data_IF_739312171885
#
_entry.id   IF_739312171885
#
_cell.length_a   1.000
_cell.length_b   1.000
_cell.length_c   1.000
_cell.angle_alpha   90.00
_cell.angle_beta   90.00
_cell.angle_gamma   90.00
#
_symmetry.space_group_name_H-M   'P 1'
#
loop_
_entity.id
_entity.type
_entity.pdbx_description
1 polymer ?
#
# COMPACT_ATOMS: atom_id res chain seq x y z
N UNK A 1 -1.64 18.38 24.51
CA UNK A 1 -2.01 18.34 22.58
C UNK A 1 -2.08 17.24 21.60
N UNK A 2 -3.28 17.27 21.67
CA UNK A 2 -3.82 15.97 20.42
C UNK A 2 -3.29 16.48 19.33
N UNK A 3 -2.74 15.16 18.72
CA UNK A 3 -2.13 15.39 17.48
C UNK A 3 -3.57 15.84 16.06
N UNK A 4 -3.24 16.56 15.30
CA UNK A 4 -4.24 17.24 14.36
C UNK A 4 -5.06 16.10 13.90
N UNK A 5 -5.92 15.81 13.72
CA UNK A 5 -7.02 14.69 12.84
C UNK A 5 -6.71 14.51 11.55
N UNK A 6 -5.67 14.91 10.62
CA UNK A 6 -5.11 14.39 9.73
C UNK A 6 -3.84 13.46 9.82
N UNK A 7 -3.07 13.39 10.84
CA UNK A 7 -2.14 12.55 11.37
C UNK A 7 -2.96 10.76 11.53
N UNK A 8 -2.57 10.45 10.01
CA UNK A 8 -3.11 8.65 10.50
C UNK A 8 -2.11 7.60 10.59
N UNK A 9 -2.01 7.41 11.97
CA UNK A 9 -0.87 6.29 12.31
C UNK A 9 -1.25 5.15 12.03
N UNK A 10 -0.14 4.08 10.80
CA UNK A 10 -0.73 3.23 10.63
C UNK A 10 0.60 2.25 10.93
N UNK A 11 0.30 0.82 11.17
CA UNK A 11 1.66 0.18 11.48
C UNK A 11 2.08 -0.21 9.82
N UNK A 12 3.07 -0.05 9.04
CA UNK A 12 3.91 -0.14 7.61
C UNK A 12 5.56 -1.17 8.07
N UNK A 13 5.56 -1.94 7.29
CA UNK A 13 6.26 -2.78 7.02
C UNK A 13 7.29 -3.09 5.77
N UNK A 14 8.36 -2.75 5.59
CA UNK A 14 8.68 -2.91 4.62
C UNK A 14 10.01 -3.89 4.49
N UNK A 15 10.69 -4.31 3.77
CA UNK A 15 11.63 -5.83 3.67
C UNK A 15 11.81 -6.76 2.56
N UNK A 16 12.97 -7.33 2.34
CA UNK A 16 13.11 -7.74 1.22
C UNK A 16 12.72 -9.74 1.91
N UNK A 17 12.24 -10.59 1.00
CA UNK A 17 11.87 -11.67 1.36
C UNK A 17 13.23 -12.66 -0.06
N UNK A 18 13.69 -13.13 0.57
CA UNK A 18 14.99 -14.12 -0.10
C UNK A 18 14.20 -15.48 -1.05
N UNK A 19 13.86 -15.74 -2.53
CA UNK A 19 13.12 -16.52 -2.56
C UNK A 19 14.13 -17.22 -3.99
N UNK A 20 15.81 -17.14 -3.60
CA UNK A 20 16.12 -18.16 -4.29
C UNK A 20 17.49 -17.34 -3.73
N UNK A 21 18.14 -18.66 -3.04
CA UNK A 21 19.37 -18.13 -2.00
C UNK A 21 20.77 -18.70 -3.24
N UNK A 22 20.42 -19.66 -3.84
CA UNK A 22 21.56 -19.69 -4.48
C UNK A 22 22.01 -18.91 -5.76
N UNK A 23 20.92 -17.94 -6.38
CA UNK A 23 20.73 -17.00 -7.42
C UNK A 23 20.80 -15.43 -6.62
N UNK A 24 20.69 -15.42 -5.51
CA UNK A 24 20.40 -14.36 -4.87
C UNK A 24 19.20 -13.57 -4.97
N UNK A 25 18.50 -14.19 -5.33
CA UNK A 25 16.72 -13.59 -5.80
C UNK A 25 15.88 -12.88 -4.61
N UNK A 26 15.78 -11.45 -4.39
CA UNK A 26 15.19 -11.25 -3.71
C UNK A 26 13.70 -10.56 -3.73
N UNK A 27 12.31 -10.71 -3.57
CA UNK A 27 11.33 -9.97 -3.24
C UNK A 27 11.00 -9.41 -2.32
N UNK A 28 11.02 -7.41 -3.04
CA UNK A 28 10.48 -6.50 -2.20
C UNK A 28 9.15 -6.13 -1.46
N UNK A 29 8.68 -6.42 -0.67
CA UNK A 29 7.78 -6.18 -0.38
C UNK A 29 7.08 -5.08 0.92
N UNK A 30 5.97 -4.27 0.56
CA UNK A 30 5.64 -3.35 1.62
C UNK A 30 4.60 -4.07 1.95
N UNK A 31 4.10 -3.61 3.34
CA UNK A 31 2.69 -4.32 3.91
C UNK A 31 2.34 -3.12 4.92
N UNK A 32 0.65 -2.72 4.86
CA UNK A 32 0.28 -2.15 6.09
C UNK A 32 -0.92 -2.49 6.44
N UNK A 33 -0.87 -2.49 7.95
CA UNK A 33 -2.12 -3.20 8.39
C UNK A 33 -3.10 -2.62 8.99
N UNK A 34 -4.33 -3.17 8.78
CA UNK A 34 -5.75 -2.52 9.16
C UNK A 34 -5.91 -1.62 10.25
N UNK A 35 -6.51 -0.71 9.84
CA UNK A 35 -6.43 0.71 11.47
C UNK A 35 -7.09 0.04 12.52
N UNK A 36 -8.01 -0.98 12.42
CA UNK A 36 -8.68 -1.79 13.49
C UNK A 36 -8.88 -2.99 13.18
N UNK A 37 -8.53 -3.74 14.56
CA UNK A 37 -8.44 -5.34 14.62
C UNK A 37 -7.80 -6.03 13.79
N UNK A 38 -6.39 -5.10 13.35
CA UNK A 38 -6.05 -5.64 12.30
C UNK A 38 -5.58 -7.48 12.01
N UNK A 39 -5.14 -7.88 13.41
CA UNK A 39 -5.21 -9.67 13.70
C UNK A 39 -6.47 -10.05 13.37
N UNK A 40 -8.00 -9.53 13.42
CA UNK A 40 -9.16 -10.48 13.00
C UNK A 40 -9.31 -10.07 11.48
N UNK A 41 -8.37 -9.33 10.91
CA UNK A 41 -9.09 -8.79 9.13
C UNK A 41 -8.01 -9.89 8.34
N UNK A 42 -8.34 -10.34 7.38
CA UNK A 42 -7.87 -10.93 6.48
C UNK A 42 -6.63 -10.28 5.58
N UNK A 43 -5.62 -10.96 5.16
CA UNK A 43 -4.41 -10.71 4.92
C UNK A 43 -4.77 -10.55 2.79
N UNK A 44 -4.69 -9.36 2.71
CA UNK A 44 -4.67 -9.61 1.02
C UNK A 44 -3.19 -9.01 0.51
N UNK A 45 -2.93 -9.96 -0.48
CA UNK A 45 -1.78 -9.89 -1.05
C UNK A 45 -2.23 -9.08 -2.56
N UNK A 46 -1.61 -8.01 -2.84
CA UNK A 46 -2.16 -7.38 -3.90
C UNK A 46 -0.65 -8.01 -5.36
N UNK A 47 -1.06 -8.46 -5.96
CA UNK A 47 0.25 -8.51 -7.20
C UNK A 47 -0.25 -7.89 -8.83
N UNK A 48 0.17 -7.14 -8.78
CA UNK A 48 0.13 -6.23 -10.29
C UNK A 48 0.99 -7.34 -11.64
N UNK A 49 0.05 -7.64 -12.57
CA UNK A 49 0.89 -8.50 -13.68
C UNK A 49 1.11 -7.37 -14.58
N UNK A 50 2.07 -8.39 -15.54
CA UNK A 50 2.72 -8.18 -16.77
C UNK A 50 3.85 -8.34 -16.74
N UNK A 51 4.82 -8.76 -17.57
CA UNK A 51 6.65 -8.77 -17.43
C UNK A 51 6.78 -7.37 -17.63
N UNK A 52 8.19 -6.87 -16.40
CA UNK A 52 8.65 -5.72 -16.16
C UNK A 52 8.13 -4.64 -15.78
N UNK A 53 6.89 -4.38 -15.24
CA UNK A 53 6.38 -3.43 -14.27
C UNK A 53 6.23 -3.82 -13.18
N UNK A 54 7.20 -2.82 -12.16
CA UNK A 54 6.76 -2.99 -10.86
C UNK A 54 5.39 -2.81 -10.07
N UNK A 55 5.20 -3.85 -9.41
CA UNK A 55 3.89 -3.57 -8.79
C UNK A 55 3.27 -2.39 -7.31
N UNK A 56 4.78 -1.95 -7.23
CA UNK A 56 5.07 -0.37 -6.52
C UNK A 56 4.61 0.45 -7.50
N UNK A 57 4.94 0.75 -8.75
CA UNK A 57 4.72 1.79 -9.22
C UNK A 57 2.78 1.66 -9.88
N UNK A 58 2.38 0.46 -10.13
CA UNK A 58 1.15 0.27 -10.78
C UNK A 58 0.10 0.59 -8.91
N UNK A 59 0.87 0.34 -7.99
CA UNK A 59 0.24 1.10 -6.70
C UNK A 59 0.45 2.52 -6.50
N UNK A 60 1.12 2.93 -6.95
CA UNK A 60 1.08 4.28 -6.86
C UNK A 60 0.40 4.83 -7.56
N UNK A 61 0.14 4.69 -8.97
CA UNK A 61 -0.83 5.34 -9.92
C UNK A 61 -2.45 5.17 -9.43
N UNK A 62 -2.81 3.67 -9.01
CA UNK A 62 -4.53 3.43 -8.62
C UNK A 62 -4.54 4.23 -7.26
N UNK A 63 -3.87 4.38 -6.19
CA UNK A 63 -4.36 4.98 -4.99
C UNK A 63 -4.31 6.30 -5.55
N UNK A 64 -2.65 7.14 -6.19
CA UNK A 64 -3.20 8.64 -6.40
C UNK A 64 -4.45 8.73 -7.47
N UNK A 65 -5.19 7.76 -8.35
CA UNK A 65 -5.73 7.98 -8.86
C UNK A 65 -6.99 8.40 -7.77
N UNK A 66 -7.45 7.34 -7.00
CA UNK A 66 -8.46 7.37 -6.15
C UNK A 66 -8.38 8.48 -5.51
N UNK A 67 -7.00 8.91 -4.44
CA UNK A 67 -7.19 10.18 -3.91
C UNK A 67 -7.41 11.33 -5.08
N UNK A 68 -7.39 11.35 -6.48
CA UNK A 68 -8.02 12.37 -7.05
C UNK A 68 -9.11 12.51 -7.37
N UNK A 69 -9.91 11.19 -7.44
CA UNK A 69 -11.24 11.20 -8.01
C UNK A 69 -11.93 11.70 -6.59
N UNK A 70 -11.19 11.42 -4.92
CA UNK A 70 -11.75 11.74 -4.06
C UNK A 70 -12.02 13.15 -4.18
N UNK A 71 -10.93 13.99 -4.12
CA UNK A 71 -10.44 15.05 -3.99
C UNK A 71 -11.23 15.73 -5.14
N UNK A 72 -11.90 15.46 -6.16
CA UNK A 72 -12.50 15.86 -7.20
C UNK A 72 -14.41 15.69 -6.88
N UNK A 73 -14.73 14.31 -6.21
CA UNK A 73 -15.93 14.51 -5.80
C UNK A 73 -16.19 14.97 -4.75
N UNK A 74 -15.55 15.66 -3.50
CA UNK A 74 -15.31 16.67 -2.75
C UNK A 74 -15.76 18.19 -3.02
N UNK A 75 -14.82 18.20 -3.95
CA UNK A 75 -15.29 19.57 -4.96
C UNK A 75 -16.32 19.49 -5.33
N UNK A 76 -16.64 19.06 -6.52
CA UNK A 76 -18.27 18.83 -6.82
C UNK A 76 -18.86 18.99 -5.81
N UNK A 77 -19.11 18.27 -4.52
CA UNK A 77 -19.98 18.79 -3.54
C UNK A 77 -19.95 19.81 -2.84
N UNK A 78 -19.11 20.52 -3.06
CA UNK A 78 -19.36 21.88 -2.62
C UNK A 78 -19.24 23.47 -3.78
#
# INVERSE_FOLDING_TARGET
>A
MGSPLWIVMLQQYSGYVTVDETQQRKLFYYFVEAKTNSTSKLLVLWLNGGPGCSSIGSLELELSLSMALSRQMVQELS
#
